data_IF_999812611312
#
_entry.id   IF_999812611312
#
_cell.length_a   1.000
_cell.length_b   1.000
_cell.length_c   1.000
_cell.angle_alpha   90.00
_cell.angle_beta   90.00
_cell.angle_gamma   90.00
#
_symmetry.space_group_name_H-M   'P 1'
#
loop_
_entity.id
_entity.type
_entity.pdbx_description
1 polymer ?
#
# COMPACT_ATOMS: atom_id res chain seq x y z
N UNK A 1 9.01 8.33 5.52
CA UNK A 1 9.27 8.87 6.78
C UNK A 1 9.60 10.55 6.13
N UNK A 2 10.84 10.47 5.22
CA UNK A 2 11.06 11.97 4.51
C UNK A 2 10.15 12.86 4.33
N UNK A 3 9.15 13.04 4.69
CA UNK A 3 8.34 14.19 4.67
C UNK A 3 7.90 14.45 5.47
N UNK A 4 7.48 13.88 6.44
CA UNK A 4 7.20 13.69 7.89
C UNK A 4 8.17 14.41 8.97
N UNK A 5 9.18 14.31 8.19
CA UNK A 5 10.65 15.06 8.87
C UNK A 5 10.17 16.75 8.77
N UNK A 6 10.39 16.83 7.10
CA UNK A 6 9.93 17.92 6.90
C UNK A 6 8.69 18.60 6.86
N UNK A 7 8.12 18.07 7.05
CA UNK A 7 7.23 18.85 7.50
C UNK A 7 7.21 18.98 9.51
N UNK A 8 7.48 18.30 9.61
CA UNK A 8 7.81 18.77 11.52
C UNK A 8 8.76 19.49 11.24
N UNK A 9 9.86 19.95 10.62
CA UNK A 9 10.66 21.15 10.68
C UNK A 9 10.02 22.34 10.45
N UNK A 10 9.07 22.35 9.40
CA UNK A 10 8.82 23.76 9.12
C UNK A 10 7.66 24.20 10.65
N UNK A 11 7.06 23.30 11.30
CA UNK A 11 6.28 23.84 12.33
C UNK A 11 6.97 25.81 13.11
N UNK A 12 6.17 26.10 12.61
CA UNK A 12 6.16 27.43 13.34
C UNK A 12 4.80 28.32 14.47
N UNK A 13 3.92 27.56 14.26
CA UNK A 13 3.04 27.88 14.96
C UNK A 13 2.01 26.51 15.29
N UNK A 14 0.79 26.38 16.29
CA UNK A 14 0.35 25.48 16.89
C UNK A 14 -0.24 24.90 15.41
N UNK A 15 -0.79 25.94 14.77
CA UNK A 15 -2.01 24.84 13.86
C UNK A 15 -0.73 24.00 12.55
N UNK A 16 0.45 24.37 12.58
CA UNK A 16 1.07 23.77 11.63
C UNK A 16 1.13 22.13 12.37
N UNK A 17 1.05 21.72 14.12
CA UNK A 17 0.95 20.42 14.31
C UNK A 17 -0.27 20.27 13.96
N UNK A 18 -1.41 20.74 13.88
CA UNK A 18 -2.63 19.92 13.53
C UNK A 18 -2.12 19.58 11.82
N UNK A 19 -1.69 20.21 10.99
CA UNK A 19 -1.55 20.30 9.65
C UNK A 19 -0.48 18.34 9.61
N UNK A 20 0.28 18.89 10.64
CA UNK A 20 1.24 17.11 10.61
C UNK A 20 0.43 16.04 11.55
N UNK A 21 -0.17 16.22 12.02
CA UNK A 21 -1.17 15.41 12.77
C UNK A 21 -2.45 14.50 11.65
N UNK A 22 -2.64 15.07 11.14
CA UNK A 22 -3.70 15.03 10.01
C UNK A 22 -3.34 14.01 8.98
N UNK A 23 -1.77 14.70 8.58
CA UNK A 23 -1.18 14.10 7.29
C UNK A 23 -0.43 12.87 7.86
N UNK A 24 -0.01 12.76 9.31
CA UNK A 24 0.24 11.46 9.58
C UNK A 24 -0.50 10.09 9.60
N UNK A 25 -2.05 10.62 10.56
CA UNK A 25 -3.57 9.97 10.45
C UNK A 25 -3.99 9.06 8.89
N UNK A 26 -3.93 10.18 8.04
CA UNK A 26 -4.15 9.33 6.94
C UNK A 26 -3.06 8.39 6.05
N UNK A 27 -1.85 8.61 6.31
CA UNK A 27 -0.87 7.84 6.39
C UNK A 27 -0.91 6.69 6.77
N UNK A 28 -1.16 6.47 8.22
CA UNK A 28 -1.50 5.38 9.15
C UNK A 28 -2.53 4.54 8.39
N UNK A 29 -4.18 5.00 8.17
CA UNK A 29 -5.38 4.75 7.52
C UNK A 29 -4.68 4.02 5.76
N UNK A 30 -3.71 4.37 5.38
CA UNK A 30 -3.32 4.12 3.86
C UNK A 30 -2.80 2.85 4.25
N UNK A 31 -1.79 2.93 5.13
CA UNK A 31 -0.65 1.60 5.35
C UNK A 31 -1.75 0.47 6.11
N UNK A 32 -2.68 0.83 6.70
CA UNK A 32 -3.58 -0.03 7.46
C UNK A 32 -3.89 -0.94 6.71
N UNK A 33 -4.83 -0.27 5.85
CA UNK A 33 -5.55 -0.59 4.29
C UNK A 33 -4.72 -1.06 2.97
N UNK A 34 -3.52 -0.67 2.84
CA UNK A 34 -2.95 -1.88 2.30
C UNK A 34 -1.84 -2.72 2.70
N UNK A 35 -2.19 -3.02 4.08
CA UNK A 35 -1.45 -3.98 4.61
C UNK A 35 -2.54 -4.61 5.49
N UNK A 36 -3.86 -4.74 4.55
CA UNK A 36 -4.47 -5.92 5.93
C UNK A 36 -4.56 -7.42 5.84
N UNK A 37 -3.83 -8.00 6.71
CA UNK A 37 -3.23 -9.27 6.80
C UNK A 37 -4.35 -9.83 6.94
N UNK A 38 -5.33 -9.98 7.29
CA UNK A 38 -6.60 -10.67 6.89
C UNK A 38 -6.92 -11.69 6.65
N UNK A 39 -6.43 -13.14 6.34
CA UNK A 39 -6.23 -14.49 5.13
C UNK A 39 -7.20 -14.20 3.85
N UNK A 40 -8.56 -13.32 4.19
CA UNK A 40 -9.59 -13.10 3.48
C UNK A 40 -8.98 -12.27 2.29
N UNK A 41 -8.03 -11.45 2.46
CA UNK A 41 -7.79 -9.71 1.84
C UNK A 41 -6.32 -9.82 0.88
N UNK A 42 -5.44 -11.28 1.78
CA UNK A 42 -3.99 -11.57 1.29
C UNK A 42 -4.24 -11.24 0.02
N UNK A 43 -4.45 -12.19 -1.06
CA UNK A 43 -4.54 -11.93 -2.49
C UNK A 43 -4.81 -11.05 -3.14
N UNK A 44 -5.53 -9.89 -2.50
CA UNK A 44 -5.78 -8.61 -2.92
C UNK A 44 -4.21 -7.77 -2.74
N UNK A 45 -4.25 -7.75 -1.47
CA UNK A 45 -2.85 -7.38 -1.13
C UNK A 45 -1.81 -7.56 -1.97
N UNK A 46 -1.39 -8.95 -2.30
CA UNK A 46 -0.07 -9.35 -2.74
C UNK A 46 -0.36 -8.86 -4.42
N UNK A 47 -1.59 -8.93 -4.61
CA UNK A 47 -2.22 -8.21 -6.19
C UNK A 47 -1.44 -6.70 -6.74
N UNK A 48 -2.14 -6.03 -5.57
CA UNK A 48 -2.03 -4.62 -5.43
C UNK A 48 -0.12 -4.51 -5.28
N UNK A 49 0.26 -5.29 -4.45
CA UNK A 49 1.74 -5.29 -4.67
C UNK A 49 2.91 -5.56 -5.41
N UNK A 50 2.17 -6.70 -6.38
CA UNK A 50 2.88 -7.02 -7.30
C UNK A 50 2.72 -6.03 -8.62
N UNK A 51 1.37 -5.66 -8.95
CA UNK A 51 0.77 -4.80 -9.54
C UNK A 51 1.65 -3.43 -9.27
N UNK A 52 2.21 -3.00 -8.81
CA UNK A 52 3.15 -1.54 -7.83
C UNK A 52 4.68 -1.92 -8.29
N UNK A 53 5.46 -3.33 -8.44
CA UNK A 53 6.25 -3.23 -9.25
C UNK A 53 7.48 -3.63 -7.06
N UNK A 54 6.25 -4.22 -5.93
CA UNK A 54 6.46 -3.80 -5.08
C UNK A 54 7.63 -5.78 -4.26
N UNK A 55 6.88 -6.36 -5.02
CA UNK A 55 7.32 -7.98 -5.04
C UNK A 55 7.02 -8.46 -6.45
N UNK A 56 7.77 -9.62 -6.32
CA UNK A 56 8.10 -10.10 -7.93
C UNK A 56 7.58 -11.65 -7.56
N UNK A 57 7.20 -12.05 -8.76
CA UNK A 57 6.60 -13.20 -8.82
C UNK A 57 7.16 -14.54 -7.90
N UNK A 58 8.82 -14.66 -7.56
CA UNK A 58 9.21 -15.36 -7.76
C UNK A 58 9.38 -15.58 -5.72
N UNK A 59 9.31 -14.34 -5.51
CA UNK A 59 9.26 -13.52 -3.58
C UNK A 59 7.76 -14.65 -3.31
N UNK A 60 7.11 -14.79 -4.15
CA UNK A 60 5.42 -15.72 -4.04
C UNK A 60 5.82 -16.98 -4.02
N UNK A 61 6.84 -17.77 -4.35
CA UNK A 61 7.01 -19.12 -5.05
C UNK A 61 6.76 -19.67 -3.15
N UNK A 62 5.78 -20.91 -3.33
CA UNK A 62 5.50 -21.38 -2.09
C UNK A 62 3.62 -21.59 -2.18
N UNK A 63 3.35 -20.12 -2.49
CA UNK A 63 1.30 -20.36 -2.73
C UNK A 63 1.19 -21.55 -3.62
N UNK A 64 0.06 -21.83 -3.11
CA UNK A 64 -0.84 -23.36 -4.06
C UNK A 64 -0.79 -22.09 -5.36
N UNK A 65 -1.33 -22.98 -6.68
CA UNK A 65 -1.12 -22.44 -7.92
C UNK A 65 -2.48 -21.96 -7.96
N UNK A 66 -3.58 -21.85 -7.18
CA UNK A 66 -5.11 -21.49 -7.59
C UNK A 66 -5.26 -20.23 -6.85
N UNK A 67 -4.42 -19.92 -5.60
CA UNK A 67 -3.74 -18.41 -5.20
C UNK A 67 -3.13 -17.52 -6.13
N UNK A 68 -2.10 -17.90 -6.18
CA UNK A 68 -1.13 -17.02 -7.31
C UNK A 68 -1.93 -17.01 -8.66
N UNK A 69 -2.94 -17.76 -9.14
CA UNK A 69 -3.67 -17.15 -10.30
C UNK A 69 -4.72 -16.25 -10.16
N UNK A 70 -5.22 -16.00 -8.94
CA UNK A 70 -5.91 -15.68 -8.33
C UNK A 70 -5.32 -13.94 -8.11
N UNK A 71 -3.97 -13.72 -7.69
CA UNK A 71 -2.98 -12.50 -7.55
C UNK A 71 -2.78 -12.22 -8.65
N UNK A 72 -2.11 -13.19 -9.67
CA UNK A 72 -1.97 -12.30 -11.13
C UNK A 72 -3.23 -11.83 -11.98
N UNK A 73 -4.51 -12.22 -11.37
CA UNK A 73 -5.83 -12.02 -12.63
C UNK A 73 -6.40 -10.55 -12.05
N UNK A 74 -5.99 -10.27 -10.77
CA UNK A 74 -6.26 -8.90 -9.76
C UNK A 74 -4.84 -7.94 -10.30
N UNK A 75 -3.35 -8.21 -10.11
CA UNK A 75 -2.33 -7.45 -10.46
C UNK A 75 -2.81 -6.93 -12.35
N UNK A 76 -3.00 -7.66 -12.81
CA UNK A 76 -3.73 -7.56 -14.05
C UNK A 76 -4.63 -6.31 -14.71
N UNK A 77 -6.00 -6.54 -13.38
CA UNK A 77 -6.94 -5.83 -13.38
C UNK A 77 -6.51 -4.47 -13.27
N UNK A 78 -5.72 -4.35 -11.79
CA UNK A 78 -4.96 -2.88 -11.57
C UNK A 78 -4.24 -2.50 -12.76
N UNK A 79 -3.52 -3.12 -13.89
CA UNK A 79 -2.21 -2.18 -14.15
C UNK A 79 -3.38 -1.70 -15.61
N UNK A 80 -4.72 -3.14 -16.03
CA UNK A 80 -5.55 -1.93 -16.67
C UNK A 80 -6.03 -0.91 -16.50
N UNK A 81 -6.68 -0.48 -15.09
CA UNK A 81 -7.51 0.10 -15.06
C UNK A 81 -6.88 1.13 -14.78
N UNK A 82 -5.15 1.41 -13.95
CA UNK A 82 -4.43 2.60 -14.07
C UNK A 82 -4.51 2.80 -15.30
N UNK A 83 -4.04 1.89 -16.52
CA UNK A 83 -4.01 2.99 -18.05
C UNK A 83 -4.67 3.54 -18.75
N UNK A 84 -6.08 3.14 -18.11
CA UNK A 84 -7.44 3.93 -18.85
C UNK A 84 -7.60 5.33 -18.08
#
# INVERSE_FOLDING_TARGET
MQKAKQMANRIKVPANVWELERYLTQRRKDIDRKYDFRSSRLIQVFGVLLCEGRISEEELRGLREDKMKSIRSFAKFLAKDRAA
#
